data_IF_466841950025
#
_entry.id   IF_466841950025
#
_cell.length_a   1.000
_cell.length_b   1.000
_cell.length_c   1.000
_cell.angle_alpha   90.00
_cell.angle_beta   90.00
_cell.angle_gamma   90.00
#
_symmetry.space_group_name_H-M   'P 1'
#
loop_
_entity.id
_entity.type
_entity.pdbx_description
1 polymer ?
#
# COMPACT_ATOMS: atom_id res chain seq x y z
N UNK A 1 -17.36 29.26 -43.36
CA UNK A 1 -16.87 28.34 -43.74
C UNK A 1 -16.14 27.43 -43.03
N UNK A 2 -16.77 26.06 -42.27
CA UNK A 2 -17.14 25.29 -40.96
C UNK A 2 -15.63 25.20 -41.41
N UNK A 3 -15.81 23.51 -39.97
CA UNK A 3 -14.76 22.74 -39.42
C UNK A 3 -13.82 23.06 -38.43
N UNK A 4 -13.85 22.71 -37.30
CA UNK A 4 -14.42 21.38 -36.43
C UNK A 4 -13.42 20.32 -36.30
N UNK A 5 -12.58 20.63 -35.08
CA UNK A 5 -12.09 19.68 -34.14
C UNK A 5 -12.57 19.19 -32.57
N UNK A 6 -13.44 18.75 -32.39
CA UNK A 6 -13.62 17.98 -31.42
C UNK A 6 -12.46 17.41 -30.82
N UNK A 7 -12.91 17.03 -29.12
CA UNK A 7 -12.71 15.91 -28.42
C UNK A 7 -10.96 15.73 -27.80
N UNK A 8 -11.69 15.28 -26.27
CA UNK A 8 -10.59 14.48 -25.79
C UNK A 8 -9.52 15.33 -24.65
N UNK A 9 -10.13 15.52 -23.55
CA UNK A 9 -10.17 14.08 -22.24
C UNK A 9 -9.03 13.86 -21.73
N UNK A 10 -8.36 14.68 -20.87
CA UNK A 10 -7.48 14.72 -19.99
C UNK A 10 -7.61 15.46 -18.58
N UNK A 11 -8.50 14.12 -17.80
CA UNK A 11 -8.39 14.83 -16.41
C UNK A 11 -6.98 14.18 -15.74
N UNK A 12 -6.45 15.81 -15.63
CA UNK A 12 -5.46 15.91 -14.90
C UNK A 12 -5.48 15.86 -13.48
N UNK A 13 -5.88 14.94 -12.81
CA UNK A 13 -5.62 14.32 -11.76
C UNK A 13 -4.47 14.42 -10.75
N UNK A 14 -3.86 15.67 -11.01
CA UNK A 14 -2.55 15.84 -10.29
C UNK A 14 -2.87 15.59 -8.95
N UNK A 15 -2.58 14.41 -7.94
CA UNK A 15 -2.93 14.13 -6.37
C UNK A 15 -1.43 14.33 -5.87
N UNK A 16 -0.97 15.27 -5.03
CA UNK A 16 0.15 15.80 -4.70
C UNK A 16 -0.05 15.87 -3.03
N UNK A 17 0.37 15.04 -2.50
CA UNK A 17 0.36 15.09 -0.70
C UNK A 17 1.99 14.48 -0.40
N UNK A 18 2.17 14.81 0.65
CA UNK A 18 3.21 15.16 1.07
C UNK A 18 4.09 14.07 2.24
N UNK A 19 5.79 13.83 1.86
CA UNK A 19 6.23 12.10 3.20
C UNK A 19 6.49 13.02 4.34
N UNK A 20 6.21 12.03 4.99
CA UNK A 20 6.64 12.56 6.75
C UNK A 20 7.56 11.40 7.13
N UNK A 21 8.58 11.23 7.27
CA UNK A 21 9.86 10.36 7.98
C UNK A 21 9.67 10.94 9.18
N UNK A 22 9.32 9.65 10.45
CA UNK A 22 9.95 10.40 12.12
C UNK A 22 10.34 8.54 12.33
N UNK A 23 11.06 8.42 12.60
CA UNK A 23 12.04 7.13 13.63
C UNK A 23 12.52 7.80 14.22
N UNK A 24 13.31 7.59 15.22
CA UNK A 24 13.38 6.71 16.63
C UNK A 24 13.23 7.70 18.05
N UNK A 25 13.20 9.11 18.23
CA UNK A 25 13.32 9.75 19.18
C UNK A 25 12.62 10.08 19.56
N UNK A 26 10.86 9.50 19.73
CA UNK A 26 9.85 9.49 20.93
C UNK A 26 9.84 8.95 22.17
N UNK A 27 11.65 8.64 22.60
CA UNK A 27 11.46 7.95 23.79
C UNK A 27 11.47 9.07 25.42
N UNK A 28 10.63 9.77 24.95
CA UNK A 28 10.90 10.98 26.11
C UNK A 28 9.40 11.84 26.13
N UNK A 29 8.25 11.73 27.20
CA UNK A 29 7.62 12.90 27.35
C UNK A 29 6.12 12.58 27.20
N UNK A 30 5.46 12.09 27.64
CA UNK A 30 3.85 11.72 27.80
C UNK A 30 2.97 12.85 27.32
N UNK A 31 2.84 13.09 25.98
CA UNK A 31 0.94 13.74 25.84
C UNK A 31 1.00 13.33 24.61
N UNK A 32 0.38 12.40 23.90
CA UNK A 32 -0.43 12.80 22.32
C UNK A 32 0.37 13.54 21.30
N UNK A 33 1.21 12.24 20.40
CA UNK A 33 1.03 12.81 19.10
C UNK A 33 1.06 11.03 18.41
N UNK A 34 -0.23 11.10 17.84
CA UNK A 34 -0.42 9.51 17.16
C UNK A 34 0.77 10.24 15.77
N UNK A 35 1.78 9.13 15.46
CA UNK A 35 2.65 9.09 14.41
C UNK A 35 1.89 7.98 13.49
N UNK A 36 0.85 8.27 12.82
CA UNK A 36 -0.08 7.24 12.02
C UNK A 36 1.24 7.12 10.99
N UNK A 37 2.03 6.57 10.82
CA UNK A 37 3.02 5.68 9.80
C UNK A 37 1.45 5.16 8.76
N UNK A 38 1.64 5.82 7.86
CA UNK A 38 0.62 5.28 6.48
C UNK A 38 1.79 4.96 5.42
N UNK A 39 2.11 3.72 5.45
CA UNK A 39 2.52 3.50 3.77
C UNK A 39 1.68 3.98 2.32
N UNK A 40 2.24 4.21 1.67
CA UNK A 40 1.88 5.44 0.52
C UNK A 40 1.64 3.85 -0.47
N UNK A 41 0.58 3.70 -0.69
CA UNK A 41 -0.44 2.71 -1.50
C UNK A 41 -1.20 3.26 -2.36
N UNK A 42 -1.02 2.69 -3.61
CA UNK A 42 -2.37 2.76 -4.84
C UNK A 42 -3.28 1.15 -5.06
N UNK A 43 -4.44 1.22 -4.79
CA UNK A 43 -5.13 0.10 -5.01
C UNK A 43 -6.01 0.15 -5.92
N UNK A 44 -5.79 -0.35 -7.34
CA UNK A 44 -6.29 -0.11 -8.49
C UNK A 44 -7.01 -1.85 -8.89
N UNK A 45 -8.27 -1.60 -10.09
CA UNK A 45 -8.43 -3.29 -11.08
C UNK A 45 -7.98 -3.03 -12.30
N UNK A 46 -7.12 -3.67 -13.12
CA UNK A 46 -6.39 -4.46 -14.00
C UNK A 46 -6.98 -5.58 -14.64
N UNK A 47 -8.34 -5.53 -15.58
CA UNK A 47 -8.73 -6.65 -16.07
C UNK A 47 -9.51 -7.44 -15.02
N UNK A 48 -8.97 -8.56 -14.66
CA UNK A 48 -9.44 -9.72 -13.88
C UNK A 48 -8.83 -9.41 -12.73
N UNK A 49 -7.92 -8.80 -12.32
CA UNK A 49 -6.79 -8.54 -11.59
C UNK A 49 -6.87 -7.39 -10.37
N UNK A 50 -6.64 -7.50 -9.50
CA UNK A 50 -7.05 -6.33 -8.73
C UNK A 50 -5.22 -6.41 -7.76
N UNK A 51 -4.31 -5.06 -8.13
CA UNK A 51 -3.45 -4.65 -8.22
C UNK A 51 -3.33 -3.70 -6.72
N UNK A 52 -2.59 -4.29 -6.00
CA UNK A 52 -1.77 -3.24 -4.80
C UNK A 52 -0.27 -2.86 -5.11
N UNK A 53 -0.11 -1.65 -4.66
CA UNK A 53 1.29 -1.29 -5.07
C UNK A 53 1.69 -0.14 -3.60
N UNK A 54 2.59 -0.70 -3.22
CA UNK A 54 2.77 0.05 -2.03
C UNK A 54 4.58 0.21 -1.74
N UNK A 55 4.86 1.41 -1.42
CA UNK A 55 6.33 2.13 -1.17
C UNK A 55 6.62 1.17 0.38
N UNK A 56 7.71 0.09 0.27
CA UNK A 56 8.36 -0.03 1.25
C UNK A 56 9.49 0.72 1.69
N UNK A 57 10.06 1.28 1.08
CA UNK A 57 11.66 1.72 1.09
C UNK A 57 12.60 1.56 2.75
N UNK A 58 13.13 0.86 2.69
CA UNK A 58 14.05 1.09 3.88
C UNK A 58 13.83 -0.47 4.71
N UNK A 59 12.91 -1.17 4.07
CA UNK A 59 12.54 -2.67 4.96
C UNK A 59 13.21 -3.32 3.31
N UNK A 60 13.49 -4.24 4.02
CA UNK A 60 14.17 -6.07 2.94
C UNK A 60 12.50 -6.75 2.79
N UNK A 61 12.82 -7.67 2.36
CA UNK A 61 11.17 -8.77 2.07
C UNK A 61 10.96 -9.21 3.23
N UNK A 62 12.39 -9.97 3.94
CA UNK A 62 12.16 -10.32 5.11
C UNK A 62 11.43 -9.06 6.43
N UNK A 63 11.43 -8.08 5.93
CA UNK A 63 10.51 -7.42 7.38
C UNK A 63 9.43 -7.33 6.75
N UNK A 64 8.86 -7.27 5.66
CA UNK A 64 7.52 -7.17 5.50
C UNK A 64 6.51 -8.42 4.84
N UNK A 65 5.28 -8.47 6.10
CA UNK A 65 4.57 -9.50 5.19
C UNK A 65 3.06 -9.11 4.57
N UNK A 66 2.88 -10.21 3.96
CA UNK A 66 1.58 -9.51 3.15
C UNK A 66 0.36 -10.37 3.58
N UNK A 67 -0.78 -10.15 3.62
CA UNK A 67 -1.98 -11.33 3.94
C UNK A 67 -2.89 -10.67 3.03
N UNK A 68 -3.78 -11.23 2.93
CA UNK A 68 -5.37 -11.34 2.21
C UNK A 68 -6.82 -11.66 2.90
N UNK A 69 -7.63 -11.16 2.60
CA UNK A 69 -8.85 -11.50 2.80
C UNK A 69 -9.40 -11.60 1.50
N UNK A 70 -11.36 -11.90 1.57
CA UNK A 70 -11.54 -11.87 0.19
C UNK A 70 -11.91 -9.70 0.08
N UNK A 71 -11.99 -8.99 1.12
CA UNK A 71 -12.45 -7.68 0.58
C UNK A 71 -11.41 -6.70 0.91
N UNK A 72 -9.94 -7.36 1.47
CA UNK A 72 -8.82 -6.66 1.67
C UNK A 72 -7.42 -7.09 1.96
N UNK A 73 -6.68 -6.29 1.12
CA UNK A 73 -5.15 -6.57 1.45
C UNK A 73 -4.26 -5.86 2.30
N UNK A 74 -3.69 -6.79 3.12
CA UNK A 74 -3.26 -6.32 4.31
C UNK A 74 -1.20 -6.90 3.88
N UNK A 75 -0.81 -4.95 4.44
CA UNK A 75 0.99 -4.83 4.31
C UNK A 75 1.32 -4.79 5.45
N UNK A 76 1.97 -5.74 6.37
CA UNK A 76 2.69 -5.72 7.79
C UNK A 76 3.92 -5.15 7.73
N UNK A 77 4.81 -3.98 8.16
CA UNK A 77 6.33 -3.83 8.39
C UNK A 77 6.61 -4.42 10.16
N UNK A 78 7.38 -5.52 9.66
CA UNK A 78 8.24 -5.51 11.20
C UNK A 78 8.96 -4.26 11.26
N UNK A 79 8.72 -4.03 12.54
CA UNK A 79 9.74 -2.86 13.10
C UNK A 79 10.73 -3.29 13.65
N UNK A 80 9.92 -4.35 14.55
CA UNK A 80 11.28 -5.13 16.18
C UNK A 80 11.33 -6.82 15.75
N UNK A 81 11.98 -7.35 15.44
CA UNK A 81 11.97 -8.58 15.83
C UNK A 81 11.80 -9.49 17.18
N UNK A 82 11.08 -9.95 18.09
CA UNK A 82 10.70 -10.56 19.60
C UNK A 82 10.76 -11.86 19.28
N UNK A 83 11.45 -12.54 20.57
CA UNK A 83 11.00 -13.87 20.67
C UNK A 83 9.93 -14.06 21.58
N UNK A 84 9.29 -13.19 21.45
CA UNK A 84 7.37 -13.11 22.49
C UNK A 84 6.65 -12.78 21.12
N UNK A 85 6.84 -12.04 19.89
CA UNK A 85 6.06 -11.54 18.86
C UNK A 85 6.46 -10.65 18.35
N UNK A 86 6.61 -9.99 17.18
CA UNK A 86 7.15 -9.34 16.40
C UNK A 86 6.36 -7.80 16.53
N UNK A 87 7.16 -6.69 16.56
CA UNK A 87 6.44 -5.35 16.69
C UNK A 87 6.27 -5.30 15.10
N UNK A 88 4.49 -5.03 14.59
CA UNK A 88 4.08 -4.96 13.26
C UNK A 88 3.30 -3.80 13.39
N UNK A 89 4.12 -2.85 12.10
CA UNK A 89 3.14 -1.96 11.66
C UNK A 89 1.97 -2.56 10.64
N UNK A 90 0.71 -2.67 11.10
CA UNK A 90 -0.21 -3.30 10.03
C UNK A 90 -1.00 -1.94 9.36
N UNK A 91 -1.37 -2.13 8.15
CA UNK A 91 -1.70 -1.49 7.02
C UNK A 91 -2.90 -2.55 6.45
N UNK A 92 -4.33 -2.36 6.22
CA UNK A 92 -4.94 -2.92 5.31
C UNK A 92 -5.62 -1.71 4.19
N UNK A 93 -5.83 -2.42 3.25
CA UNK A 93 -6.76 -1.64 2.10
C UNK A 93 -7.52 -2.36 1.35
N UNK A 94 -9.06 -1.72 1.74
CA UNK A 94 -10.05 -2.43 1.15
C UNK A 94 -9.60 -2.40 -0.65
N UNK A 95 -9.91 -3.68 -1.10
CA UNK A 95 -10.15 -3.78 -2.36
C UNK A 95 -11.73 -3.50 -2.75
N UNK A 96 -11.47 -3.13 -4.28
CA UNK A 96 -12.77 -2.50 -4.84
C UNK A 96 -13.49 -3.09 -5.21
N UNK A 97 -13.02 -4.53 -5.24
CA UNK A 97 -13.73 -5.87 -5.99
C UNK A 97 -13.63 -6.62 -4.94
N UNK A 98 -14.18 -7.79 -4.54
CA UNK A 98 -13.75 -9.29 -3.88
C UNK A 98 -12.84 -9.89 -4.71
N UNK A 99 -11.85 -10.29 -4.00
CA UNK A 99 -10.30 -11.02 -4.60
C UNK A 99 -10.75 -12.75 -4.03
N UNK A 100 -9.50 -13.21 -4.97
CA UNK A 100 -9.78 -14.78 -4.48
C UNK A 100 -8.22 -14.70 -4.11
N UNK A 101 -8.18 -15.15 -2.33
CA UNK A 101 -7.02 -14.61 -1.44
C UNK A 101 -6.15 -16.37 -2.17
N UNK A 102 -6.34 -17.39 -3.20
CA UNK A 102 -5.33 -18.05 -3.26
C UNK A 102 -4.46 -18.18 -4.77
N UNK A 103 -5.19 -16.67 -5.42
CA UNK A 103 -4.42 -16.89 -6.42
C UNK A 103 -3.25 -15.56 -6.13
N UNK A 104 -3.19 -14.74 -4.97
CA UNK A 104 -2.29 -13.90 -4.11
C UNK A 104 -0.89 -13.94 -5.14
N UNK A 105 -0.48 -13.02 -5.60
CA UNK A 105 0.55 -12.88 -6.14
C UNK A 105 1.80 -11.76 -5.51
N UNK A 106 2.55 -11.71 -4.71
CA UNK A 106 3.69 -10.73 -3.93
C UNK A 106 4.74 -10.88 -4.73
N UNK A 107 5.22 -9.19 -5.26
CA UNK A 107 6.65 -9.21 -6.05
C UNK A 107 7.17 -8.12 -5.41
N UNK A 108 8.41 -8.06 -5.10
CA UNK A 108 9.50 -7.17 -4.45
C UNK A 108 10.41 -6.88 -5.17
N UNK A 109 10.42 -5.36 -5.28
CA UNK A 109 11.30 -4.54 -6.28
C UNK A 109 11.68 -3.22 -6.08
N UNK A 110 12.92 -3.28 -5.62
CA UNK A 110 13.35 -1.44 -5.50
C UNK A 110 12.86 -0.94 -4.70
N UNK A 111 12.28 -1.32 -3.40
CA UNK A 111 11.69 -0.86 -2.36
C UNK A 111 10.51 -0.37 -2.61
N UNK A 112 9.49 -1.39 -3.24
CA UNK A 112 8.60 -1.31 -3.80
C UNK A 112 7.88 -2.87 -3.98
N UNK A 113 6.33 -3.21 -3.07
CA UNK A 113 5.84 -3.86 -3.33
C UNK A 113 4.57 -4.11 -4.00
N UNK A 114 4.16 -5.53 -4.72
CA UNK A 114 3.22 -4.97 -5.60
C UNK A 114 2.50 -6.13 -5.34
N UNK A 115 1.17 -6.53 -5.24
CA UNK A 115 0.10 -7.46 -4.36
C UNK A 115 -0.86 -7.36 -5.75
N UNK A 116 -0.75 -9.05 -6.00
CA UNK A 116 -1.63 -9.28 -7.45
C UNK A 116 -2.70 -10.23 -6.85
N UNK A 117 -4.09 -10.19 -7.14
CA UNK A 117 -4.94 -11.19 -6.91
C UNK A 117 -5.90 -11.09 -7.70
N UNK A 118 -6.39 -12.33 -8.16
CA UNK A 118 -7.95 -12.39 -9.10
C UNK A 118 -9.31 -11.88 -8.39
N UNK A 119 -10.15 -11.08 -9.42
CA UNK A 119 -11.55 -11.07 -8.85
C UNK A 119 -11.91 -12.59 -8.71
N UNK A 120 -12.89 -11.98 -7.88
CA UNK A 120 -13.47 -13.46 -7.30
C UNK A 120 -15.10 -13.07 -8.53
#
# INVERSE_FOLDING_TARGET
MEDGLEGGGGKEHRYMVEDIVMTPFFNRHGSHKPATLKLHAEIREEGDWVVLETRVKGYSEEDVEVSATPNAISVDLILEKKEDGDVKFHNSYFTPSPIDEETLVVEHKEGKVTVKAEKR
#
